data_IF_485384463533
#
_entry.id   IF_485384463533
#
_cell.length_a   1.000
_cell.length_b   1.000
_cell.length_c   1.000
_cell.angle_alpha   90.00
_cell.angle_beta   90.00
_cell.angle_gamma   90.00
#
_symmetry.space_group_name_H-M   'P 1'
#
loop_
_entity.id
_entity.type
_entity.pdbx_description
1 polymer ?
#
# COMPACT_ATOMS: atom_id res chain seq x y z
N UNK A 1 13.23 4.68 18.96
CA UNK A 1 12.01 4.96 18.53
C UNK A 1 11.44 4.30 17.50
N UNK A 2 10.05 3.94 17.23
CA UNK A 2 9.63 2.99 16.57
C UNK A 2 8.95 4.01 15.21
N UNK A 3 9.50 3.91 14.66
CA UNK A 3 8.94 5.31 13.44
C UNK A 3 7.39 5.06 13.18
N UNK A 4 6.71 6.29 13.29
CA UNK A 4 5.42 6.16 12.99
C UNK A 4 4.89 6.45 11.67
N UNK A 5 4.47 5.07 11.58
CA UNK A 5 4.21 4.86 10.06
C UNK A 5 3.76 6.21 9.12
N UNK A 6 4.23 6.83 8.05
CA UNK A 6 4.11 7.63 7.69
C UNK A 6 2.45 7.52 7.01
N UNK A 7 1.56 8.18 6.85
CA UNK A 7 0.24 8.20 6.97
C UNK A 7 -0.05 7.40 5.54
N UNK A 8 -0.56 6.73 5.07
CA UNK A 8 -0.49 6.65 2.95
C UNK A 8 -1.89 7.39 2.73
N UNK A 9 -1.24 8.60 2.24
CA UNK A 9 -2.18 9.53 1.98
C UNK A 9 -3.21 9.24 0.75
N UNK A 10 -2.04 8.32 -0.17
CA UNK A 10 -2.81 7.99 -1.66
C UNK A 10 -3.91 6.84 -1.27
N UNK A 11 -3.56 5.86 -0.25
CA UNK A 11 -4.39 4.87 -0.37
C UNK A 11 -5.93 5.35 0.53
N UNK A 12 -5.99 6.61 1.46
CA UNK A 12 -7.44 7.49 2.35
C UNK A 12 -7.82 8.00 0.92
N UNK A 13 -6.88 8.62 -0.02
CA UNK A 13 -7.57 9.49 -0.99
C UNK A 13 -8.71 8.52 -1.90
N UNK A 14 -8.20 7.21 -2.64
CA UNK A 14 -8.16 6.48 -3.78
C UNK A 14 -10.27 5.92 -2.96
N UNK A 15 -9.84 6.11 -1.56
CA UNK A 15 -11.10 5.23 -1.18
C UNK A 15 -11.95 6.14 -1.51
N UNK A 16 -12.15 7.37 -1.09
CA UNK A 16 -13.07 7.99 -1.20
C UNK A 16 -14.09 8.72 0.04
N UNK A 17 -15.48 7.80 -0.72
CA UNK A 17 -16.57 7.99 0.54
C UNK A 17 -16.70 6.93 1.56
N UNK A 18 -16.16 5.89 0.90
CA UNK A 18 -15.99 4.64 1.60
C UNK A 18 -15.19 4.04 2.98
N UNK A 19 -15.94 3.82 3.62
CA UNK A 19 -15.43 3.37 4.60
C UNK A 19 -13.57 2.07 5.11
N UNK A 20 -13.24 2.52 6.08
CA UNK A 20 -11.95 1.82 6.37
C UNK A 20 -13.09 0.22 6.41
N UNK A 21 -14.30 0.01 7.17
CA UNK A 21 -15.09 -1.28 7.11
C UNK A 21 -15.20 -1.92 5.61
N UNK A 22 -15.65 -1.09 4.59
CA UNK A 22 -16.39 -1.28 3.23
C UNK A 22 -15.07 -2.15 2.62
N UNK A 23 -13.77 -0.64 3.10
CA UNK A 23 -12.78 -1.36 2.33
C UNK A 23 -12.34 -2.70 2.50
N UNK A 24 -12.26 -3.06 4.28
CA UNK A 24 -11.79 -3.97 4.66
C UNK A 24 -12.55 -5.52 4.64
N UNK A 25 -13.84 -5.24 4.21
CA UNK A 25 -14.70 -6.40 3.54
C UNK A 25 -14.31 -6.38 2.65
N UNK A 26 -14.41 -5.37 1.76
CA UNK A 26 -13.65 -5.67 0.03
C UNK A 26 -12.57 -6.66 -0.25
N UNK A 27 -11.78 -6.35 0.81
CA UNK A 27 -10.36 -7.17 0.55
C UNK A 27 -10.19 -8.39 1.37
N UNK A 28 -11.15 -8.24 2.35
CA UNK A 28 -11.70 -9.69 3.17
C UNK A 28 -10.57 -10.05 4.34
N UNK A 29 -10.73 -8.38 4.77
CA UNK A 29 -9.39 -8.57 6.30
C UNK A 29 -10.32 -7.35 7.27
N UNK A 30 -10.24 -7.80 8.47
CA UNK A 30 -10.12 -6.62 9.84
C UNK A 30 -10.81 -5.17 8.94
N UNK A 31 -11.75 -4.55 9.43
CA UNK A 31 -11.74 -3.03 9.77
C UNK A 31 -9.93 -2.34 10.38
N UNK A 32 -9.49 -3.01 11.45
CA UNK A 32 -8.54 -2.57 12.38
C UNK A 32 -7.31 -2.65 11.08
N UNK A 33 -7.08 -4.09 10.55
CA UNK A 33 -6.06 -4.37 9.70
C UNK A 33 -5.74 -3.03 8.62
N UNK A 34 -7.05 -2.57 8.25
CA UNK A 34 -7.01 -1.66 7.16
C UNK A 34 -6.48 -0.67 7.53
N UNK A 35 -7.03 0.04 8.67
CA UNK A 35 -6.32 0.73 9.04
C UNK A 35 -5.29 1.32 9.70
N UNK A 36 -4.44 -0.13 10.01
CA UNK A 36 -3.23 -0.35 9.92
C UNK A 36 -2.60 0.32 9.01
N UNK A 37 -2.80 -0.46 7.74
CA UNK A 37 -2.59 -0.04 6.40
C UNK A 37 -2.53 1.44 5.72
N UNK A 38 -3.49 2.49 6.60
CA UNK A 38 -3.75 3.48 6.06
C UNK A 38 -3.10 4.93 6.91
N UNK A 39 -2.33 4.16 8.37
CA UNK A 39 -1.64 4.56 9.09
C UNK A 39 0.05 4.01 8.85
N UNK A 40 0.42 3.40 8.06
CA UNK A 40 1.66 2.61 7.88
C UNK A 40 2.34 2.07 8.73
N UNK A 41 1.34 1.46 9.86
CA UNK A 41 1.71 0.40 10.42
C UNK A 41 2.13 -0.95 10.20
N UNK A 42 1.10 -1.10 9.27
CA UNK A 42 1.59 -2.26 8.45
C UNK A 42 1.59 -2.52 7.14
N UNK A 43 1.78 -3.42 6.27
CA UNK A 43 1.86 -3.53 4.88
C UNK A 43 1.20 -4.62 4.38
N UNK A 44 0.05 -4.49 3.63
CA UNK A 44 -0.75 -5.64 3.11
C UNK A 44 0.45 -6.84 1.99
N UNK A 45 -0.28 -7.85 2.06
CA UNK A 45 0.58 -8.75 1.04
C UNK A 45 -0.06 -8.23 -0.50
N UNK A 46 0.82 -9.14 -1.13
CA UNK A 46 0.82 -8.32 -2.56
C UNK A 46 -0.68 -8.68 -3.34
N UNK A 47 -0.85 -9.73 -2.61
CA UNK A 47 -2.27 -10.23 -3.39
C UNK A 47 -3.13 -9.05 -3.28
N UNK A 48 -3.32 -8.56 -1.66
CA UNK A 48 -4.07 -7.61 -1.48
C UNK A 48 -3.66 -6.76 -1.72
N UNK A 49 -2.25 -6.00 -2.43
CA UNK A 49 -2.32 -4.68 -2.83
C UNK A 49 -2.74 -4.90 -4.50
N UNK A 50 -2.86 -5.91 -4.83
CA UNK A 50 -3.18 -5.84 -6.43
C UNK A 50 -5.15 -6.11 -6.59
N UNK A 51 -5.16 -6.64 -5.31
CA UNK A 51 -6.99 -6.57 -5.35
C UNK A 51 -7.44 -5.34 -5.06
N UNK A 52 -6.55 -4.65 -4.10
CA UNK A 52 -6.70 -3.17 -3.98
C UNK A 52 -6.77 -2.17 -5.25
N UNK A 53 -5.43 -2.29 -6.29
CA UNK A 53 -5.80 -1.87 -7.18
C UNK A 53 -6.80 -2.04 -8.45
N UNK A 54 -7.53 -3.14 -8.76
CA UNK A 54 -8.61 -3.33 -8.81
C UNK A 54 -9.71 -2.58 -8.80
N UNK A 55 -9.51 -2.93 -7.50
CA UNK A 55 -10.71 -1.96 -6.72
C UNK A 55 -11.45 -0.48 -7.06
N UNK A 56 -9.77 -0.02 -6.55
CA UNK A 56 -9.82 1.32 -6.45
C UNK A 56 -9.53 2.35 -7.86
N UNK A 57 -9.16 1.48 -8.77
CA UNK A 57 -8.69 1.98 -10.13
C UNK A 57 -7.49 2.57 -9.72
N UNK A 58 -6.30 2.38 -8.97
CA UNK A 58 -5.33 2.71 -8.87
C UNK A 58 -4.17 2.51 -8.76
N UNK A 59 -2.73 2.32 -9.76
CA UNK A 59 -2.09 1.54 -9.68
C UNK A 59 -1.50 1.14 -7.93
N UNK A 60 -1.17 -0.30 -7.68
CA UNK A 60 -0.48 -0.09 -6.29
C UNK A 60 0.53 0.62 -5.74
N UNK A 61 1.74 0.68 -7.40
CA UNK A 61 3.05 1.08 -6.92
C UNK A 61 2.53 3.05 -6.29
N UNK A 62 1.51 3.27 -7.29
CA UNK A 62 0.93 4.60 -6.44
C UNK A 62 0.06 4.50 -4.63
N UNK A 63 -0.52 3.60 -4.78
CA UNK A 63 -1.53 3.65 -3.21
C UNK A 63 -0.48 3.11 -2.30
N UNK A 64 1.19 2.34 -2.45
CA UNK A 64 2.08 1.73 -1.60
C UNK A 64 3.07 2.86 -1.93
N UNK A 65 3.17 4.15 -2.48
CA UNK A 65 4.64 4.46 -2.96
C UNK A 65 5.66 4.11 -1.73
N UNK A 66 5.29 4.04 -0.62
CA UNK A 66 6.14 4.14 0.76
C UNK A 66 7.18 2.53 0.84
N UNK A 67 6.20 1.80 0.06
CA UNK A 67 6.77 0.13 -0.26
C UNK A 67 7.64 -0.13 -1.40
N UNK A 68 7.06 0.55 -2.26
CA UNK A 68 7.92 0.51 -3.75
C UNK A 68 9.15 1.42 -4.22
N UNK A 69 9.05 2.57 -3.98
CA UNK A 69 9.67 3.47 -3.50
C UNK A 69 10.89 3.78 -2.45
N UNK A 70 10.81 2.69 -2.03
CA UNK A 70 12.25 2.63 -0.29
C UNK A 70 13.43 2.47 -1.16
N UNK A 71 14.33 3.15 -0.40
CA UNK A 71 15.57 3.36 -0.70
C UNK A 71 16.31 1.63 -1.17
N UNK A 72 15.64 0.75 -0.98
CA UNK A 72 15.46 -0.64 -1.15
C UNK A 72 15.70 -1.26 -2.93
N UNK A 73 14.64 -0.68 -3.08
CA UNK A 73 14.65 -0.58 -4.67
C UNK A 73 15.05 -0.42 -5.47
N UNK A 74 15.97 0.81 -5.55
CA UNK A 74 17.54 1.61 -5.92
C UNK A 74 18.68 0.56 -5.92
N UNK A 75 18.74 0.16 -4.68
CA UNK A 75 20.34 -1.17 -4.20
C UNK A 75 19.82 -2.33 -5.77
N UNK A 76 18.93 -3.05 -5.50
CA UNK A 76 18.29 -3.99 -6.85
C UNK A 76 19.11 -4.18 -7.52
N UNK A 77 18.35 -2.79 -8.26
CA UNK A 77 18.26 -2.63 -9.97
C UNK A 77 19.81 -2.20 -10.06
N UNK A 78 20.42 -1.71 -9.64
CA UNK A 78 21.94 -1.24 -9.70
C UNK A 78 22.69 -2.24 -9.81
N UNK A 79 22.30 -3.86 -8.85
CA UNK A 79 22.95 -5.21 -8.77
C UNK A 79 22.89 -5.96 -9.70
N UNK A 80 21.64 -6.16 -10.40
CA UNK A 80 20.72 -6.73 -10.57
C UNK A 80 21.15 -6.91 -12.41
N UNK A 81 21.86 -5.74 -12.75
CA UNK A 81 22.36 -5.47 -14.35
C UNK A 81 21.78 -5.61 -15.40
N UNK A 82 20.25 -5.28 -15.33
CA UNK A 82 19.39 -5.08 -16.47
C UNK A 82 18.99 -3.23 -16.60
N UNK A 83 19.96 -2.75 -17.35
CA UNK A 83 19.53 -1.98 -18.20
C UNK A 83 19.75 -1.89 -19.65
N UNK A 84 19.23 -2.02 -20.57
CA UNK A 84 19.54 -2.62 -21.66
C UNK A 84 20.39 -1.54 -22.80
#
# INVERSE_FOLDING_TARGET
>A
MKNKGTKRTNLIMARGSRTQADMASAVGVKQQTYSHWEQGRSTPGIEKMILLEHILKVPKEVLFFDVFNSANEYICHRLTGTES
#
